data_IF_529193704544
#
_entry.id   IF_529193704544
#
_cell.length_a   1.000
_cell.length_b   1.000
_cell.length_c   1.000
_cell.angle_alpha   90.00
_cell.angle_beta   90.00
_cell.angle_gamma   90.00
#
_symmetry.space_group_name_H-M   'P 1'
#
loop_
_entity.id
_entity.type
_entity.pdbx_description
1 polymer ?
#
# COMPACT_ATOMS: atom_id res chain seq x y z
N UNK A 1 1.07 16.94 -5.07
CA UNK A 1 1.10 17.10 -3.58
C UNK A 1 3.03 17.63 -3.59
N UNK A 2 2.94 18.81 -3.24
CA UNK A 2 4.57 18.89 -2.99
C UNK A 2 5.36 18.19 -2.16
N UNK A 3 6.61 18.44 -2.34
CA UNK A 3 7.25 17.90 -0.61
C UNK A 3 8.03 19.19 0.03
N UNK A 4 7.98 19.08 1.56
CA UNK A 4 8.29 20.13 2.22
C UNK A 4 9.16 19.96 2.22
N UNK A 5 10.40 20.45 2.32
CA UNK A 5 12.05 20.25 3.26
C UNK A 5 11.96 21.26 4.30
N UNK A 6 12.78 20.70 5.05
CA UNK A 6 13.19 21.60 6.54
C UNK A 6 14.07 22.38 6.06
N UNK A 7 14.36 23.35 6.77
CA UNK A 7 15.85 24.07 7.31
C UNK A 7 16.90 23.53 7.89
N UNK A 8 18.17 23.27 7.01
CA UNK A 8 18.69 22.79 7.80
C UNK A 8 19.24 22.79 9.47
N UNK A 9 18.55 23.19 10.19
CA UNK A 9 18.93 23.99 11.81
C UNK A 9 19.75 22.96 12.14
N UNK A 10 19.05 21.47 12.42
CA UNK A 10 19.79 20.65 12.94
C UNK A 10 20.35 19.13 12.25
N UNK A 11 21.60 18.09 12.66
CA UNK A 11 21.90 17.03 11.78
C UNK A 11 20.39 16.30 11.38
N UNK A 12 19.32 16.15 11.86
CA UNK A 12 17.94 15.36 11.82
C UNK A 12 17.46 15.81 10.81
N UNK A 13 17.07 17.59 10.97
CA UNK A 13 16.69 18.22 10.19
C UNK A 13 17.03 18.30 8.58
N UNK A 14 18.41 18.29 8.54
CA UNK A 14 18.76 18.64 7.32
C UNK A 14 18.95 17.86 6.05
N UNK A 15 18.38 16.55 6.28
CA UNK A 15 17.62 15.26 5.50
C UNK A 15 16.27 15.03 5.78
N UNK A 16 15.89 15.90 6.18
CA UNK A 16 13.97 15.71 6.63
C UNK A 16 13.38 16.22 5.66
N UNK A 17 11.96 15.66 5.89
CA UNK A 17 11.01 16.32 4.38
C UNK A 17 9.64 15.73 5.09
N UNK A 18 8.66 16.14 4.46
CA UNK A 18 7.56 16.04 4.91
C UNK A 18 6.53 16.12 3.38
N UNK A 19 5.37 15.30 3.55
CA UNK A 19 4.53 15.68 1.95
C UNK A 19 3.72 16.88 2.93
N UNK A 20 3.16 17.87 2.09
CA UNK A 20 2.57 19.20 2.16
C UNK A 20 1.43 18.96 2.38
N UNK A 21 0.18 18.83 3.00
CA UNK A 21 -0.69 18.59 3.13
C UNK A 21 -1.47 19.74 3.04
N UNK A 22 -1.47 20.68 2.38
CA UNK A 22 -2.21 22.24 2.16
C UNK A 22 -3.72 21.85 1.23
N UNK A 23 -3.26 20.80 0.39
CA UNK A 23 -4.19 20.37 -0.43
C UNK A 23 -5.73 19.19 0.11
N UNK A 24 -5.59 18.98 1.56
CA UNK A 24 -6.03 18.24 2.08
C UNK A 24 -6.71 18.81 2.76
N UNK A 25 -8.26 18.13 3.21
CA UNK A 25 -9.18 18.89 4.40
C UNK A 25 -9.25 18.68 5.31
N UNK A 26 -9.30 20.39 6.19
CA UNK A 26 -8.74 20.13 7.72
C UNK A 26 -9.70 19.97 8.57
N UNK A 27 -10.17 18.74 8.18
CA UNK A 27 -11.47 18.06 9.38
C UNK A 27 -11.35 17.09 9.78
N UNK A 28 -12.02 16.72 11.11
CA UNK A 28 -12.04 15.68 11.55
C UNK A 28 -12.54 14.26 10.97
N UNK A 29 -11.97 13.05 10.73
CA UNK A 29 -12.70 11.86 10.47
C UNK A 29 -13.79 11.48 10.86
N UNK A 30 -15.08 10.82 10.24
CA UNK A 30 -16.19 10.26 10.07
C UNK A 30 -15.99 9.53 11.30
N UNK A 31 -16.95 9.77 12.11
CA UNK A 31 -16.83 8.81 13.07
C UNK A 31 -17.31 6.86 13.18
N UNK A 32 -18.74 7.18 12.22
CA UNK A 32 -19.15 6.36 12.20
C UNK A 32 -18.52 5.14 10.95
N UNK A 33 -17.28 5.71 10.85
CA UNK A 33 -16.47 4.90 9.46
C UNK A 33 -15.35 4.76 10.72
N UNK A 34 -14.93 5.00 11.69
CA UNK A 34 -13.97 4.65 12.76
C UNK A 34 -13.95 3.32 13.70
N UNK A 35 -13.06 2.54 13.75
CA UNK A 35 -12.33 1.15 14.24
C UNK A 35 -11.40 1.52 15.35
N UNK A 36 -11.40 0.46 16.40
CA UNK A 36 -10.28 0.73 17.09
C UNK A 36 -9.39 0.34 16.63
N UNK A 37 -7.98 0.26 16.51
CA UNK A 37 -6.72 -0.78 15.66
C UNK A 37 -6.51 -1.54 17.01
N UNK A 38 -6.27 -2.57 17.22
CA UNK A 38 -5.62 -3.52 18.37
C UNK A 38 -4.20 -3.58 17.57
N UNK A 39 -2.94 -2.86 18.68
CA UNK A 39 -1.58 -2.46 18.15
C UNK A 39 -1.06 -4.76 18.15
N UNK A 40 -0.74 -5.59 17.38
CA UNK A 40 -0.36 -7.07 17.55
C UNK A 40 1.19 -6.51 17.50
N UNK A 41 1.78 -5.83 17.78
CA UNK A 41 3.37 -5.75 17.74
C UNK A 41 4.11 -6.94 17.20
N UNK A 42 4.01 -7.62 15.72
CA UNK A 42 4.61 -8.41 14.87
C UNK A 42 4.06 -9.77 15.76
N UNK A 43 3.57 -10.22 16.77
CA UNK A 43 2.89 -11.25 17.53
C UNK A 43 1.96 -11.97 16.58
N UNK A 44 1.53 -13.30 16.38
CA UNK A 44 0.85 -14.05 15.77
C UNK A 44 -0.06 -14.09 16.85
N UNK A 45 -1.42 -15.40 16.44
CA UNK A 45 -2.51 -15.45 17.50
C UNK A 45 -1.93 -16.36 19.07
N UNK A 46 -0.74 -17.20 18.71
CA UNK A 46 -0.11 -17.70 20.19
C UNK A 46 0.52 -16.68 20.70
N UNK A 47 0.92 -15.65 20.41
CA UNK A 47 1.37 -14.58 20.87
C UNK A 47 2.93 -14.68 20.73
N UNK A 48 3.31 -15.30 19.82
CA UNK A 48 4.76 -16.03 19.40
C UNK A 48 5.18 -14.71 18.17
N UNK A 49 6.36 -13.97 18.49
CA UNK A 49 7.27 -12.84 17.39
C UNK A 49 7.52 -13.21 16.19
N UNK A 50 6.55 -13.06 15.03
CA UNK A 50 7.05 -13.96 14.25
C UNK A 50 7.34 -12.47 12.88
N UNK A 51 7.09 -11.51 13.62
CA UNK A 51 7.66 -10.11 12.76
C UNK A 51 8.27 -9.60 13.71
N UNK A 52 9.82 -9.42 13.53
CA UNK A 52 10.93 -8.57 14.10
C UNK A 52 10.62 -7.52 14.26
N UNK A 53 11.15 -6.44 15.30
CA UNK A 53 10.81 -4.93 15.16
C UNK A 53 9.70 -4.24 15.41
N UNK A 54 8.97 -4.83 15.36
CA UNK A 54 7.29 -3.75 15.75
C UNK A 54 7.08 -3.74 16.79
N UNK A 55 6.14 -2.46 16.89
CA UNK A 55 5.45 -1.87 18.09
C UNK A 55 5.97 -0.58 18.58
N UNK A 56 5.08 -0.44 19.30
CA UNK A 56 5.23 0.99 20.10
C UNK A 56 4.18 1.73 18.46
N UNK A 57 4.54 3.15 18.46
CA UNK A 57 4.14 3.85 17.67
C UNK A 57 3.15 4.50 17.72
N UNK A 58 2.45 6.17 17.44
CA UNK A 58 1.25 6.69 17.01
C UNK A 58 -0.11 5.69 17.62
N UNK A 59 -0.84 6.30 18.69
CA UNK A 59 -2.00 5.75 18.73
C UNK A 59 -2.74 5.72 17.13
N UNK A 60 -3.79 4.82 16.85
CA UNK A 60 -4.18 5.38 15.13
C UNK A 60 -5.72 4.29 15.47
N UNK A 61 -6.64 5.21 14.60
CA UNK A 61 -7.88 4.70 14.67
C UNK A 61 -7.87 3.67 12.97
N UNK A 62 -8.37 2.85 12.84
CA UNK A 62 -8.87 2.17 11.20
C UNK A 62 -9.68 3.29 10.40
N UNK A 63 -9.65 3.44 9.92
CA UNK A 63 -11.02 3.81 9.01
C UNK A 63 -11.18 2.91 7.67
N UNK A 64 -12.48 2.57 7.82
CA UNK A 64 -13.21 1.84 7.10
C UNK A 64 -13.48 2.05 5.59
N UNK A 65 -12.93 1.60 4.54
CA UNK A 65 -12.93 1.91 3.39
C UNK A 65 -13.35 1.02 2.64
N UNK A 66 -14.22 1.45 1.47
CA UNK A 66 -15.07 0.72 0.87
C UNK A 66 -14.18 0.20 -0.32
N UNK A 67 -13.94 -0.71 -0.17
CA UNK A 67 -12.70 -1.54 -1.28
C UNK A 67 -13.20 -2.37 -1.98
N UNK A 68 -14.72 -2.41 -2.06
CA UNK A 68 -15.85 -3.32 -3.05
C UNK A 68 -16.78 -3.16 -3.47
N UNK A 69 -17.38 -1.41 -3.60
CA UNK A 69 -17.59 -0.47 -4.13
C UNK A 69 -18.82 -1.19 -5.00
N UNK A 70 -19.87 -1.54 -4.12
CA UNK A 70 -20.89 -2.53 -4.32
C UNK A 70 -22.82 -1.18 -4.41
N UNK A 71 -22.13 -0.34 -4.60
CA UNK A 71 -23.22 0.98 -4.62
C UNK A 71 -23.17 0.77 -6.07
N UNK A 72 -23.46 0.13 -6.72
CA UNK A 72 -24.11 0.23 -8.41
C UNK A 72 -25.12 1.78 -8.61
N UNK A 73 -24.65 2.28 -10.01
CA UNK A 73 -25.15 3.31 -10.56
C UNK A 73 -25.81 4.70 -9.70
N UNK A 74 -25.43 4.57 -8.21
CA UNK A 74 -25.62 5.65 -7.36
C UNK A 74 -24.45 6.59 -7.25
N UNK A 75 -24.75 8.06 -7.69
CA UNK A 75 -23.45 9.37 -7.94
C UNK A 75 -23.13 9.45 -6.33
N UNK A 76 -21.87 9.42 -6.37
CA UNK A 76 -21.44 9.85 -4.51
C UNK A 76 -20.58 11.54 -5.16
N UNK A 77 -20.93 12.51 -4.35
CA UNK A 77 -20.13 13.32 -4.14
C UNK A 77 -18.90 13.01 -3.46
N UNK A 78 -17.83 13.67 -3.82
CA UNK A 78 -16.86 13.94 -2.92
C UNK A 78 -17.09 14.96 -1.95
N UNK A 79 -17.04 14.71 -0.58
CA UNK A 79 -17.22 15.67 0.32
C UNK A 79 -15.64 16.10 0.71
N UNK A 80 -14.64 15.25 0.99
CA UNK A 80 -13.22 15.49 1.53
C UNK A 80 -12.43 15.00 1.40
N UNK A 81 -11.26 15.64 1.35
CA UNK A 81 -9.66 14.39 1.30
C UNK A 81 -8.88 14.71 2.74
N UNK A 82 -8.76 13.71 2.89
CA UNK A 82 -8.01 13.29 4.08
C UNK A 82 -7.01 12.73 4.36
N UNK A 83 -6.20 13.22 5.18
CA UNK A 83 -4.88 12.13 5.35
C UNK A 83 -5.47 10.61 6.69
N UNK A 84 -4.60 9.62 6.18
CA UNK A 84 -4.66 8.15 6.59
C UNK A 84 -3.70 7.92 7.18
N UNK A 85 -3.84 7.69 8.80
CA UNK A 85 -2.12 7.30 9.42
C UNK A 85 -2.04 5.71 8.69
N UNK A 86 -3.14 5.16 8.52
CA UNK A 86 -3.20 3.49 8.06
C UNK A 86 -2.00 3.10 6.55
N UNK A 87 -2.51 3.91 5.91
CA UNK A 87 -1.78 3.76 4.43
C UNK A 87 -0.67 4.94 4.27
N UNK A 88 -0.90 4.83 2.89
CA UNK A 88 0.34 6.17 2.13
C UNK A 88 -0.29 6.88 1.37
N UNK A 89 -1.56 6.11 0.75
CA UNK A 89 -2.44 6.98 -0.05
C UNK A 89 -3.33 7.50 0.86
N UNK A 90 -3.89 9.00 0.72
CA UNK A 90 -4.60 9.57 0.55
C UNK A 90 -6.14 9.56 0.55
N UNK A 91 -7.29 9.33 1.34
CA UNK A 91 -8.74 8.70 1.57
C UNK A 91 -9.55 10.23 1.00
N UNK A 92 -10.73 9.61 0.25
CA UNK A 92 -11.80 10.63 -0.21
C UNK A 92 -12.94 10.12 1.01
N UNK A 93 -13.12 11.28 1.63
CA UNK A 93 -15.05 10.86 2.02
C UNK A 93 -16.15 11.19 1.00
N UNK A 94 -16.93 10.09 0.30
CA UNK A 94 -17.83 10.49 -0.42
C UNK A 94 -19.74 10.16 0.35
N UNK A 95 -20.31 11.09 -0.17
CA UNK A 95 -21.87 10.85 -0.06
C UNK A 95 -22.15 10.43 -1.11
N UNK A 96 -23.04 9.64 -0.75
CA UNK A 96 -24.50 8.99 -1.65
C UNK A 96 -25.24 10.06 -1.65
N UNK A 97 -26.62 9.82 -2.68
CA UNK A 97 -27.57 10.85 -2.98
C UNK A 97 -28.70 10.07 -1.64
N UNK A 98 -28.51 8.92 -1.14
CA UNK A 98 -29.25 8.56 -0.13
C UNK A 98 -28.94 8.97 1.43
N UNK A 99 -27.98 9.97 1.47
CA UNK A 99 -27.05 10.36 2.73
C UNK A 99 -25.87 9.37 3.06
N UNK A 100 -25.51 8.46 2.68
CA UNK A 100 -24.68 7.19 3.15
C UNK A 100 -23.41 7.72 2.69
N UNK A 101 -22.29 8.03 3.79
CA UNK A 101 -20.78 8.15 3.47
C UNK A 101 -20.17 7.02 3.61
N UNK A 102 -19.27 6.82 2.71
CA UNK A 102 -17.87 5.86 2.43
C UNK A 102 -16.86 6.45 2.26
N UNK A 103 -15.78 6.15 2.83
CA UNK A 103 -14.43 6.78 2.68
C UNK A 103 -14.00 5.51 1.51
N UNK A 104 -12.91 6.21 0.34
CA UNK A 104 -12.81 5.57 -0.50
C UNK A 104 -10.95 5.79 -0.74
N UNK A 105 -10.22 4.84 -1.51
CA UNK A 105 -8.51 5.79 -2.09
C UNK A 105 -8.72 6.75 -2.61
N UNK A 106 -8.16 7.82 -2.35
CA UNK A 106 -8.43 9.05 -3.53
C UNK A 106 -7.35 8.73 -4.42
N UNK A 107 -8.06 8.48 -5.73
CA UNK A 107 -7.12 8.68 -6.90
C UNK A 107 -6.47 10.28 -7.18
N UNK A 108 -5.32 9.65 -8.09
CA UNK A 108 -4.81 11.19 -8.46
C UNK A 108 -5.74 12.40 -9.74
N UNK A 109 -6.03 13.90 -9.05
CA UNK A 109 -6.48 14.66 -10.07
C UNK A 109 -7.97 14.43 -9.04
N UNK A 110 -8.46 13.54 -8.18
CA UNK A 110 -9.71 13.90 -7.64
C UNK A 110 -9.92 15.12 -6.77
N UNK A 111 -10.65 15.89 -6.82
CA UNK A 111 -11.24 17.11 -6.24
C UNK A 111 -12.56 16.76 -5.06
N UNK A 112 -11.98 17.89 -4.14
CA UNK A 112 -13.83 17.74 -3.63
C UNK A 112 -14.86 18.95 -4.75
N UNK A 113 -16.37 18.18 -4.11
CA UNK A 113 -17.01 18.51 -5.05
C UNK A 113 -16.82 17.62 -6.47
N UNK A 114 -16.36 16.84 -6.52
CA UNK A 114 -16.27 16.12 -8.13
C UNK A 114 -17.50 14.46 -7.44
N UNK A 115 -18.13 14.00 -8.77
CA UNK A 115 -18.98 13.04 -8.71
C UNK A 115 -17.94 11.84 -9.04
N UNK A 116 -18.28 11.08 -8.20
CA UNK A 116 -17.81 9.80 -8.51
C UNK A 116 -19.03 8.09 -8.57
N UNK A 117 -18.99 7.42 -9.51
CA UNK A 117 -19.64 6.71 -9.56
C UNK A 117 -18.94 4.93 -9.90
N UNK A 118 -19.92 3.98 -9.47
CA UNK A 118 -19.61 2.39 -9.50
C UNK A 118 -20.61 1.98 -10.68
N UNK A 119 -19.97 0.94 -10.94
CA UNK A 119 -21.21 0.37 -11.89
C UNK A 119 -20.62 -0.22 -13.25
N UNK A 120 -21.54 -0.84 -14.14
CA UNK A 120 -20.98 -1.35 -15.28
C UNK A 120 -21.02 -0.34 -16.34
N UNK A 121 -21.56 0.95 -16.52
CA UNK A 121 -22.04 2.06 -17.38
C UNK A 121 -21.56 3.43 -16.82
N UNK A 122 -20.47 3.15 -16.21
CA UNK A 122 -19.92 4.37 -15.03
C UNK A 122 -18.33 4.70 -16.35
N UNK A 123 -19.04 6.79 -16.40
CA UNK A 123 -17.67 7.04 -17.68
C UNK A 123 -16.04 6.66 -17.09
N UNK A 124 -15.71 6.61 -17.93
CA UNK A 124 -14.12 6.45 -17.55
C UNK A 124 -13.51 7.66 -17.05
N UNK A 125 -13.24 7.58 -16.09
CA UNK A 125 -12.75 8.92 -15.36
C UNK A 125 -12.44 8.78 -14.08
N UNK A 126 -11.53 9.10 -13.80
CA UNK A 126 -10.76 8.58 -12.40
C UNK A 126 -11.59 8.82 -11.09
N UNK A 127 -11.48 7.38 -10.55
CA UNK A 127 -12.21 7.71 -9.07
C UNK A 127 -13.85 6.45 -9.53
N UNK A 128 -14.11 6.66 -10.53
CA UNK A 128 -15.17 5.53 -11.15
C UNK A 128 -14.65 4.20 -10.86
N UNK A 129 -15.39 3.22 -10.41
CA UNK A 129 -15.41 2.22 -10.59
C UNK A 129 -16.03 0.81 -11.23
N UNK A 130 -15.42 0.08 -12.86
CA UNK A 130 -16.32 -0.63 -13.15
C UNK A 130 -15.65 -1.77 -13.32
N UNK A 131 -16.13 -3.32 -14.16
CA UNK A 131 -15.90 -4.66 -14.28
C UNK A 131 -14.54 -3.96 -15.25
N UNK A 132 -13.70 -4.95 -15.38
CA UNK A 132 -12.63 -4.46 -16.23
C UNK A 132 -13.09 -5.12 -17.26
N UNK A 133 -14.01 -6.05 -17.88
CA UNK A 133 -15.03 -5.99 -19.00
C UNK A 133 -15.25 -4.58 -19.66
N UNK A 134 -15.57 -3.22 -18.16
CA UNK A 134 -16.00 -2.41 -19.83
C UNK A 134 -14.76 -1.68 -19.37
N UNK A 135 -13.75 -1.52 -19.05
CA UNK A 135 -12.99 -0.57 -18.76
C UNK A 135 -11.94 -0.47 -20.43
N UNK A 136 -11.30 0.47 -21.07
CA UNK A 136 -10.87 -0.04 -22.58
C UNK A 136 -9.41 -0.22 -22.24
N UNK A 137 -8.76 -1.17 -23.06
CA UNK A 137 -7.29 -1.44 -22.91
C UNK A 137 -6.77 -0.56 -23.11
N UNK A 138 -4.82 -0.56 -22.24
CA UNK A 138 -4.16 0.90 -22.23
C UNK A 138 -4.97 1.61 -21.11
N UNK A 139 -5.24 1.86 -20.42
CA UNK A 139 -6.38 2.25 -19.17
C UNK A 139 -5.25 2.11 -18.29
N UNK A 140 -4.97 3.48 -17.25
CA UNK A 140 -4.54 2.92 -16.01
C UNK A 140 -5.49 2.87 -15.34
N UNK A 141 -5.37 2.11 -14.17
CA UNK A 141 -6.02 1.66 -12.88
C UNK A 141 -5.71 1.45 -11.77
N UNK A 142 -6.44 1.07 -11.14
CA UNK A 142 -6.13 1.07 -9.06
C UNK A 142 -7.14 0.39 -8.33
N UNK A 143 -7.06 -0.66 -7.47
CA UNK A 143 -7.81 -1.15 -6.36
C UNK A 143 -8.86 -2.10 -7.04
N UNK A 144 -7.59 -2.86 -7.80
CA UNK A 144 -8.16 -4.30 -8.68
C UNK A 144 -8.33 -5.43 -7.84
N UNK A 145 -9.64 -5.86 -7.84
CA UNK A 145 -9.81 -7.16 -7.58
C UNK A 145 -8.99 -8.56 -7.78
N UNK A 146 -8.81 -9.10 -7.30
CA UNK A 146 -7.84 -10.31 -7.63
C UNK A 146 -9.79 -12.11 -8.02
N UNK A 147 -10.54 -11.71 -7.00
CA UNK A 147 -12.06 -12.46 -7.42
C UNK A 147 -13.12 -11.52 -7.30
N UNK A 148 -14.16 -11.51 -8.40
CA UNK A 148 -15.27 -11.04 -8.33
C UNK A 148 -16.04 -10.66 -7.09
N UNK A 149 -16.25 -9.83 -6.40
CA UNK A 149 -16.89 -9.22 -5.02
C UNK A 149 -15.86 -9.20 -3.69
N UNK A 150 -14.31 -9.60 -3.90
CA UNK A 150 -14.06 -10.04 -2.85
C UNK A 150 -13.62 -8.37 -2.05
N UNK A 151 -13.63 -7.65 -3.21
CA UNK A 151 -13.03 -6.22 -2.83
C UNK A 151 -11.73 -6.26 -3.51
N UNK A 152 -10.90 -5.24 -3.58
CA UNK A 152 -9.98 -4.49 -4.06
C UNK A 152 -8.86 -5.14 -3.29
N UNK A 153 -7.53 -5.69 -4.33
CA UNK A 153 -6.60 -5.89 -2.99
C UNK A 153 -5.36 -5.89 -4.15
N UNK A 154 -5.10 -5.08 -5.22
CA UNK A 154 -3.96 -4.59 -5.88
C UNK A 154 -4.08 -3.50 -6.39
N UNK A 155 -2.49 -2.75 -6.22
CA UNK A 155 -2.61 -1.40 -6.66
C UNK A 155 -3.30 -0.15 -5.51
N UNK A 156 -3.14 -0.50 -4.22
CA UNK A 156 -3.82 0.29 -3.54
C UNK A 156 -2.88 1.26 -2.81
N UNK A 157 -1.35 1.64 -2.73
CA UNK A 157 -0.45 2.35 -2.11
C UNK A 157 -0.67 3.15 -3.10
N UNK A 158 -0.13 4.09 -2.53
CA UNK A 158 0.35 5.65 -3.10
C UNK A 158 1.43 5.29 -4.01
N UNK A 159 0.75 6.82 -5.11
CA UNK A 159 1.40 6.59 -6.55
C UNK A 159 1.17 5.47 -7.65
N UNK A 160 0.79 4.33 -6.43
CA UNK A 160 0.79 3.25 -7.24
C UNK A 160 -0.45 2.82 -8.74
N UNK A 161 -0.50 2.18 -9.06
CA UNK A 161 -1.02 2.01 -10.72
C UNK A 161 -1.03 0.48 -11.25
N UNK A 162 -2.33 0.13 -11.93
CA UNK A 162 -1.94 -1.08 -12.81
C UNK A 162 -1.85 -0.68 -14.14
N UNK A 163 -1.41 -1.18 -15.55
CA UNK A 163 -2.55 -0.95 -16.46
C UNK A 163 -2.53 -2.17 -17.21
N UNK A 164 -4.21 -2.20 -17.58
CA UNK A 164 -4.70 -3.05 -18.85
C UNK A 164 -4.42 -3.05 -19.78
N UNK A 165 -3.31 -4.40 -19.87
CA UNK A 165 -3.25 -4.21 -21.46
C UNK A 165 -3.61 -5.07 -22.44
N UNK A 166 -4.70 -6.27 -21.80
CA UNK A 166 -5.29 -7.05 -23.32
C UNK A 166 -6.57 -7.99 -22.57
N UNK A 167 -7.87 -8.40 -23.06
CA UNK A 167 -8.75 -8.97 -23.00
C UNK A 167 -8.78 -10.34 -23.60
N UNK A 168 -8.92 -11.28 -23.21
CA UNK A 168 -8.64 -12.44 -23.77
C UNK A 168 -10.11 -13.34 -23.26
N UNK A 169 -11.06 -13.80 -23.88
CA UNK A 169 -12.18 -14.56 -23.20
C UNK A 169 -12.54 -13.60 -21.60
N UNK A 170 -12.80 -14.82 -21.09
CA UNK A 170 -13.05 -14.94 -19.46
C UNK A 170 -12.04 -13.98 -18.56
N UNK A 171 -10.56 -13.20 -19.47
CA UNK A 171 -9.36 -12.80 -18.32
C UNK A 171 -8.73 -11.54 -19.10
N UNK A 172 -8.64 -10.88 -18.22
CA UNK A 172 -7.98 -9.52 -18.34
C UNK A 172 -6.33 -9.88 -18.35
N UNK A 173 -5.43 -9.12 -19.28
CA UNK A 173 -3.86 -9.32 -18.75
C UNK A 173 -3.73 -7.63 -18.18
N UNK A 174 -3.37 -8.07 -16.99
CA UNK A 174 -2.90 -6.42 -16.17
C UNK A 174 -1.18 -6.40 -15.82
N UNK A 175 -0.52 -5.41 -16.45
CA UNK A 175 0.75 -5.07 -16.03
C UNK A 175 0.77 -4.27 -14.61
N UNK A 176 0.98 -4.70 -13.24
CA UNK A 176 0.93 -4.94 -12.24
C UNK A 176 2.20 -3.31 -12.19
N UNK A 177 2.22 -2.72 -10.91
CA UNK A 177 3.03 -2.15 -10.31
C UNK A 177 5.04 -2.41 -10.27
N UNK A 178 4.95 -3.51 -10.24
CA UNK A 178 6.00 -4.54 -9.89
C UNK A 178 6.90 -4.97 -11.51
N UNK A 179 6.03 -4.63 -12.69
CA UNK A 179 6.24 -5.34 -13.64
C UNK A 179 5.66 -6.59 -13.96
N UNK A 180 4.84 -7.47 -12.69
CA UNK A 180 4.70 -8.59 -13.35
C UNK A 180 3.09 -8.32 -14.23
N UNK A 181 3.18 -9.17 -15.02
CA UNK A 181 2.35 -9.71 -15.93
C UNK A 181 1.30 -10.78 -15.62
N UNK A 182 -0.05 -10.30 -15.13
CA UNK A 182 -0.91 -11.32 -14.63
C UNK A 182 -2.21 -11.38 -14.93
N UNK A 183 -2.97 -12.58 -15.32
CA UNK A 183 -4.22 -12.38 -15.55
C UNK A 183 -5.22 -12.61 -14.55
N UNK A 184 -6.19 -11.95 -14.46
CA UNK A 184 -7.21 -11.81 -13.79
C UNK A 184 -9.06 -11.74 -14.77
N UNK A 185 -9.75 -12.59 -14.11
CA UNK A 185 -11.27 -12.19 -14.37
C UNK A 185 -11.43 -10.92 -14.86
N UNK A 186 -12.32 -11.06 -16.10
CA UNK A 186 -12.72 -9.78 -16.41
C UNK A 186 -14.01 -9.36 -15.81
N UNK A 187 -14.54 -10.20 -14.64
CA UNK A 187 -16.07 -9.52 -14.05
C UNK A 187 -15.06 -8.56 -12.94
N UNK A 188 -13.83 -8.91 -12.69
CA UNK A 188 -13.20 -7.85 -11.23
C UNK A 188 -13.61 -6.27 -11.37
N UNK A 189 -13.74 -6.05 -10.51
CA UNK A 189 -13.90 -4.48 -10.36
C UNK A 189 -12.70 -3.70 -10.10
N UNK A 190 -12.49 -2.64 -10.65
CA UNK A 190 -11.04 -1.97 -11.08
C UNK A 190 -11.81 -0.05 -10.75
N UNK A 191 -10.49 0.45 -10.32
CA UNK A 191 -11.32 1.96 -10.00
C UNK A 191 -10.26 2.42 -11.30
N UNK A 192 -10.46 3.43 -12.45
CA UNK A 192 -10.15 3.97 -12.99
C UNK A 192 -8.99 5.04 -12.20
N UNK A 193 -7.89 5.28 -13.37
CA UNK A 193 -6.87 6.17 -12.74
C UNK A 193 -6.20 5.49 -11.72
N UNK A 194 -4.40 6.81 -11.57
CA UNK A 194 -3.83 6.33 -10.77
C UNK A 194 -4.19 6.56 -8.84
N UNK A 195 -3.33 6.11 -7.88
CA UNK A 195 -3.47 6.39 -6.53
C UNK A 195 -2.50 7.52 -6.60
N UNK A 196 -3.34 8.74 -5.54
CA UNK A 196 -2.81 9.96 -5.50
C UNK A 196 -1.36 9.70 -4.44
N UNK A 197 -1.23 10.91 -4.49
CA UNK A 197 -0.08 10.62 -3.22
C UNK A 197 1.43 10.23 -3.79
N UNK A 198 1.66 10.57 -4.91
CA UNK A 198 2.78 10.27 -6.08
C UNK A 198 4.28 10.76 -5.20
N UNK A 199 4.33 11.47 -4.75
CA UNK A 199 5.37 12.17 -3.71
C UNK A 199 5.63 11.19 -2.62
N UNK A 200 5.12 10.43 -2.01
CA UNK A 200 4.97 9.57 -0.82
C UNK A 200 6.75 8.91 -0.32
N UNK A 201 6.72 8.59 -1.37
CA UNK A 201 8.25 7.42 -1.90
C UNK A 201 9.53 8.65 -1.70
N UNK A 202 9.54 10.00 -1.95
CA UNK A 202 10.41 10.94 -2.14
C UNK A 202 10.95 11.56 -0.61
N UNK A 203 9.86 11.28 0.51
CA UNK A 203 9.78 11.34 1.99
C UNK A 203 10.89 10.93 2.86
N UNK A 204 11.99 12.31 3.05
CA UNK A 204 12.88 11.65 3.79
C UNK A 204 12.85 11.85 5.34
N UNK A 205 12.67 10.83 6.46
CA UNK A 205 12.16 10.33 7.41
C UNK A 205 13.32 11.63 8.60
N UNK A 206 14.76 11.33 8.14
CA UNK A 206 15.20 12.17 8.31
C UNK A 206 15.42 11.76 10.10
N UNK A 207 15.34 11.12 10.87
CA UNK A 207 15.52 10.97 11.98
C UNK A 207 14.62 9.53 12.66
N UNK A 208 15.70 8.67 13.63
CA UNK A 208 15.08 7.86 14.27
C UNK A 208 13.87 7.42 14.95
N UNK A 209 13.20 8.77 15.53
CA UNK A 209 12.58 8.96 16.40
C UNK A 209 10.95 8.94 15.54
N UNK A 210 11.00 9.46 14.33
CA UNK A 210 9.89 9.19 13.28
C UNK A 210 9.76 8.05 12.66
N UNK A 211 10.63 7.11 12.73
CA UNK A 211 10.79 6.04 12.48
C UNK A 211 9.97 4.96 13.87
N UNK A 212 10.38 5.64 15.28
CA UNK A 212 9.30 4.88 16.29
C UNK A 212 8.21 5.29 16.37
N UNK A 213 7.62 6.37 15.73
CA UNK A 213 5.94 7.29 15.53
C UNK A 213 5.51 5.67 14.65
N UNK A 214 6.13 5.35 13.66
CA UNK A 214 5.54 4.33 12.95
C UNK A 214 5.72 3.52 13.38
N UNK A 215 6.08 3.08 14.48
CA UNK A 215 5.79 1.17 14.86
C UNK A 215 7.22 0.66 14.77
N UNK A 216 7.92 1.23 14.26
CA UNK A 216 9.09 0.54 13.95
C UNK A 216 10.44 0.60 15.02
N UNK A 217 10.36 -0.79 15.37
CA UNK A 217 11.44 -0.46 16.93
C UNK A 217 13.34 -0.61 16.18
N UNK A 218 14.19 -0.56 17.06
CA UNK A 218 15.42 -0.32 16.54
C UNK A 218 15.84 -1.97 15.65
N UNK A 219 16.93 -2.24 15.30
CA UNK A 219 17.46 -3.05 14.62
C UNK A 219 18.90 -3.50 14.83
N UNK A 220 19.00 -4.34 15.75
CA UNK A 220 20.79 -4.64 16.06
C UNK A 220 20.87 -5.70 14.25
N UNK A 221 22.35 -5.34 14.07
CA UNK A 221 23.08 -6.41 13.11
C UNK A 221 23.55 -7.42 13.80
N UNK A 222 23.41 -8.49 12.98
CA UNK A 222 23.78 -9.88 13.67
C UNK A 222 25.66 -9.62 14.17
N UNK A 223 26.10 -9.10 13.20
CA UNK A 223 27.86 -8.99 13.49
C UNK A 223 28.04 -8.22 14.95
N UNK A 224 27.06 -7.69 15.73
CA UNK A 224 27.60 -7.19 17.02
C UNK A 224 26.53 -8.23 18.14
N UNK A 225 26.69 -9.41 17.75
CA UNK A 225 25.88 -10.03 18.97
C UNK A 225 26.17 -11.49 19.37
N UNK A 226 26.65 -11.81 20.07
CA UNK A 226 27.03 -13.28 20.48
C UNK A 226 26.71 -14.24 19.22
N UNK A 227 27.80 -15.20 19.29
CA UNK A 227 27.86 -16.48 18.65
C UNK A 227 26.73 -17.40 18.40
N UNK A 228 26.05 -17.34 20.25
CA UNK A 228 24.79 -18.28 20.32
C UNK A 228 23.51 -17.81 19.74
N UNK A 229 23.32 -16.23 19.74
CA UNK A 229 22.27 -15.04 19.37
C UNK A 229 22.16 -15.36 17.41
N UNK A 230 23.36 -14.80 17.09
CA UNK A 230 23.67 -15.08 15.73
C UNK A 230 24.85 -15.50 14.86
N UNK A 231 24.70 -16.24 13.41
CA UNK A 231 25.91 -16.82 12.91
C UNK A 231 26.67 -15.89 12.38
N UNK A 232 26.60 -14.78 12.78
CA UNK A 232 27.72 -13.98 12.33
C UNK A 232 28.55 -13.04 13.79
N UNK A 233 27.73 -13.75 14.97
CA UNK A 233 28.33 -12.64 16.00
C UNK A 233 29.73 -13.68 16.56
N UNK A 234 30.47 -13.14 17.99
CA UNK A 234 31.57 -12.95 17.81
C UNK A 234 32.49 -12.14 17.21
N UNK A 235 34.09 -12.45 17.84
CA UNK A 235 35.17 -11.52 17.36
C UNK A 235 35.26 -10.71 17.97
N UNK A 236 36.68 -9.93 17.82
CA UNK A 236 37.14 -8.11 18.68
C UNK A 236 36.68 -7.23 17.39
N UNK A 237 36.51 -5.87 17.94
CA UNK A 237 36.17 -4.89 17.58
C UNK A 237 35.01 -4.86 16.39
N UNK A 238 35.31 -4.46 15.12
CA UNK A 238 34.56 -4.69 13.78
C UNK A 238 34.68 -6.01 13.25
N UNK A 239 34.12 -7.06 14.05
CA UNK A 239 34.16 -8.03 12.91
C UNK A 239 33.83 -8.51 11.61
N UNK A 240 34.02 -9.02 10.93
CA UNK A 240 33.44 -9.30 9.53
C UNK A 240 32.34 -10.29 9.46
N UNK A 241 31.96 -10.51 8.62
CA UNK A 241 30.61 -11.63 8.40
C UNK A 241 31.31 -12.88 8.47
N UNK A 242 32.49 -13.21 8.24
CA UNK A 242 32.96 -14.37 8.56
C UNK A 242 32.28 -15.73 7.89
N UNK A 243 31.81 -15.24 6.89
CA UNK A 243 30.99 -16.67 5.90
C UNK A 243 31.31 -15.74 4.48
N UNK A 244 30.81 -17.05 3.38
CA UNK A 244 30.72 -16.32 1.77
C UNK A 244 29.34 -15.93 1.39
N UNK A 245 28.69 -15.37 2.84
CA UNK A 245 27.39 -14.64 1.98
C UNK A 245 26.63 -14.21 3.76
N UNK A 246 26.10 -13.08 3.58
CA UNK A 246 24.93 -12.97 4.76
C UNK A 246 24.15 -13.84 5.20
N UNK A 247 23.94 -14.44 5.82
CA UNK A 247 22.68 -15.13 6.44
C UNK A 247 21.90 -14.50 7.03
N UNK A 248 20.67 -14.86 7.82
CA UNK A 248 19.46 -15.03 9.05
C UNK A 248 20.09 -15.50 10.07
N UNK A 249 19.29 -14.95 11.66
CA UNK A 249 19.43 -15.81 12.52
C UNK A 249 19.48 -17.42 12.55
N UNK A 250 18.60 -17.60 11.44
CA UNK A 250 18.51 -19.09 11.63
C UNK A 250 19.27 -19.89 10.52
N UNK A 251 20.64 -19.34 9.95
CA UNK A 251 21.22 -19.93 9.05
C UNK A 251 20.66 -19.60 7.60
N UNK A 252 19.98 -19.41 7.18
CA UNK A 252 19.17 -18.77 5.87
C UNK A 252 20.03 -18.40 5.10
N UNK A 253 20.67 -17.90 4.06
CA UNK A 253 21.34 -16.81 3.21
C UNK A 253 20.17 -15.81 3.22
N UNK A 254 20.52 -14.38 3.54
CA UNK A 254 19.73 -13.07 3.97
C UNK A 254 19.02 -12.76 2.37
N UNK A 255 20.45 -12.43 1.61
CA UNK A 255 20.38 -11.88 0.21
C UNK A 255 20.27 -13.05 -1.04
N UNK A 256 18.98 -13.16 -2.17
CA UNK A 256 19.02 -13.10 -3.42
C UNK A 256 18.43 -14.71 -3.23
N UNK A 257 18.24 -14.90 -1.92
CA UNK A 257 17.28 -16.38 -1.97
C UNK A 257 16.11 -16.28 -2.11
N UNK A 258 15.75 -17.47 -3.00
CA UNK A 258 14.19 -17.47 -3.72
C UNK A 258 13.52 -18.14 -2.29
N UNK A 259 12.56 -17.39 -1.82
CA UNK A 259 11.63 -17.88 -0.57
C UNK A 259 10.24 -18.24 -1.00
N UNK A 260 9.68 -18.33 -2.49
CA UNK A 260 8.63 -18.04 -3.02
C UNK A 260 8.10 -20.37 -3.41
N UNK A 261 7.69 -20.81 -2.88
CA UNK A 261 7.45 -22.20 -2.99
C UNK A 261 7.09 -22.34 -4.44
N UNK A 262 7.86 -23.50 -5.37
CA UNK A 262 7.57 -24.11 -6.34
C UNK A 262 5.71 -24.50 -6.24
N UNK A 263 5.52 -24.09 -7.59
CA UNK A 263 3.88 -24.90 -7.91
C UNK A 263 3.01 -24.13 -6.95
N UNK A 264 2.88 -22.74 -6.73
CA UNK A 264 1.91 -22.43 -6.02
C UNK A 264 0.93 -21.43 -6.60
N UNK A 265 -0.14 -22.35 -6.03
CA UNK A 265 -2.11 -21.92 -6.94
C UNK A 265 -1.78 -20.87 -7.79
N UNK A 266 -1.07 -19.99 -7.59
CA UNK A 266 -0.86 -18.45 -7.96
C UNK A 266 -0.28 -18.15 -9.61
N UNK A 267 0.79 -19.49 -10.21
CA UNK A 267 1.65 -19.31 -10.68
C UNK A 267 0.50 -19.79 -12.30
N UNK A 268 -0.25 -20.41 -12.23
CA UNK A 268 -1.54 -20.62 -13.22
C UNK A 268 -1.90 -19.00 -13.96
N UNK A 269 -1.65 -18.11 -12.87
CA UNK A 269 -2.04 -16.44 -13.59
C UNK A 269 -0.90 -15.61 -13.73
N UNK A 270 -0.09 -16.01 -13.77
CA UNK A 270 0.79 -15.16 -13.82
C UNK A 270 1.80 -15.56 -15.43
N UNK A 271 1.71 -14.55 -16.14
CA UNK A 271 2.08 -15.47 -17.81
C UNK A 271 3.28 -14.60 -17.59
N UNK A 272 4.11 -13.24 -16.89
CA UNK A 272 4.97 -12.49 -16.99
C UNK A 272 5.63 -12.62 -15.81
N UNK A 273 6.55 -12.80 -14.55
CA UNK A 273 7.13 -12.73 -13.87
C UNK A 273 7.96 -11.03 -13.79
N UNK A 274 8.36 -10.42 -13.00
CA UNK A 274 8.81 -8.62 -13.13
C UNK A 274 10.38 -9.57 -13.30
N UNK A 275 10.76 -10.49 -13.49
CA UNK A 275 12.48 -10.64 -13.72
C UNK A 275 12.46 -11.57 -15.10
N UNK A 276 11.42 -11.21 -15.75
CA UNK A 276 11.70 -11.75 -17.57
C UNK A 276 11.36 -12.96 -17.47
N UNK A 277 11.56 -14.25 -16.20
CA UNK A 277 11.14 -15.78 -16.42
C UNK A 277 10.28 -16.00 -16.25
#
# INVERSE_FOLDING_TARGET
MAIKNYKPTTPSRRNMSVTDYSGLSKVAPEKSLLEPLNKKSGRNSYGRITVRHRGGGNRRKYRIIDFKRQKFDIPGKVLTLEYDPNRSAHIALIQYEDGEKRYIIAPNGLKVGDTVVAGTEADIKPGNALPLANIPTGTFIHNVELYPGKGAQLARAAGNMAQLMAKEGAMALLRLPSGELRNVPVSCMATVGQVGNLDHENVKIGKAGRKRHLGIRPTVRGSVMNPCDHPHGGGEGKSPVGRPGPVTPWGKPALGYKTRKKHNRSDKMIVKRRNGK
#
